data_IF_081120492677
#
_entry.id   IF_081120492677
#
_cell.length_a   1.000
_cell.length_b   1.000
_cell.length_c   1.000
_cell.angle_alpha   90.00
_cell.angle_beta   90.00
_cell.angle_gamma   90.00
#
_symmetry.space_group_name_H-M   'P 1'
#
loop_
_entity.id
_entity.type
_entity.pdbx_description
1 polymer ?
#
# COMPACT_ATOMS: atom_id res chain seq x y z
N UNK A 1 0.24 -9.36 -37.18
CA UNK A 1 0.05 -8.23 -36.49
C UNK A 1 0.25 -7.00 -37.83
N UNK A 2 0.30 -5.65 -37.83
CA UNK A 2 0.58 -4.73 -38.50
C UNK A 2 0.66 -3.43 -37.72
N UNK A 3 2.20 -2.78 -37.44
CA UNK A 3 2.62 -1.92 -36.42
C UNK A 3 2.41 -0.40 -37.12
N UNK A 4 2.05 0.50 -36.79
CA UNK A 4 1.79 1.67 -37.33
C UNK A 4 2.14 2.55 -35.90
N UNK A 5 2.98 3.72 -36.35
CA UNK A 5 3.39 5.04 -36.14
C UNK A 5 2.85 6.13 -36.10
N UNK A 6 2.27 6.61 -34.83
CA UNK A 6 1.45 7.90 -34.45
C UNK A 6 2.26 9.29 -34.30
N UNK A 7 2.45 10.02 -34.82
CA UNK A 7 3.14 11.44 -34.59
C UNK A 7 2.08 12.32 -34.43
N UNK A 8 2.46 13.14 -33.14
CA UNK A 8 1.30 13.90 -32.78
C UNK A 8 1.91 15.22 -31.92
N UNK A 9 2.33 16.70 -32.30
CA UNK A 9 2.60 17.77 -31.92
C UNK A 9 1.58 18.47 -31.37
N UNK A 10 1.72 19.10 -30.06
CA UNK A 10 0.50 19.59 -28.88
C UNK A 10 1.01 20.78 -28.43
N UNK A 11 0.36 21.73 -27.96
CA UNK A 11 0.90 22.69 -27.04
C UNK A 11 -0.05 22.87 -25.98
N UNK A 12 0.01 22.85 -24.88
CA UNK A 12 -0.72 23.25 -23.53
C UNK A 12 0.20 24.53 -22.75
N UNK A 13 -0.80 25.23 -22.10
CA UNK A 13 -0.41 26.47 -20.71
C UNK A 13 0.62 25.01 -19.71
N UNK A 14 1.67 25.15 -19.08
CA UNK A 14 1.52 25.15 -17.31
C UNK A 14 0.87 25.43 -16.41
N UNK A 15 -0.12 24.93 -16.64
CA UNK A 15 -1.22 25.91 -15.07
C UNK A 15 -0.90 25.33 -13.55
N UNK A 16 -1.35 26.19 -12.48
CA UNK A 16 -1.39 26.31 -11.06
C UNK A 16 -2.08 25.06 -10.61
N UNK A 17 -2.66 24.08 -11.22
CA UNK A 17 -3.41 22.78 -10.67
C UNK A 17 -2.44 22.08 -10.61
N UNK A 18 -2.88 21.41 -9.23
CA UNK A 18 -1.55 20.56 -8.74
C UNK A 18 -1.54 18.99 -9.61
N UNK A 19 -2.19 19.08 -10.42
CA UNK A 19 -2.22 17.87 -11.51
C UNK A 19 -1.95 17.61 -13.15
N UNK A 20 -1.64 16.69 -13.59
CA UNK A 20 -0.77 16.57 -14.96
C UNK A 20 0.51 17.45 -14.65
N UNK A 21 0.64 17.93 -15.73
CA UNK A 21 2.07 19.05 -15.39
C UNK A 21 2.12 20.27 -15.45
N UNK A 22 2.12 20.45 -14.00
CA UNK A 22 1.94 21.85 -13.32
C UNK A 22 3.68 22.69 -12.84
N UNK A 23 3.43 23.90 -12.16
CA UNK A 23 4.51 24.60 -11.64
C UNK A 23 4.03 24.60 -10.18
N UNK A 24 5.09 24.77 -9.75
CA UNK A 24 5.32 24.60 -8.32
C UNK A 24 6.23 26.12 -8.02
N UNK A 25 6.52 26.54 -6.74
CA UNK A 25 7.72 27.91 -6.39
C UNK A 25 8.32 27.96 -5.02
N UNK A 26 9.25 28.21 -4.55
CA UNK A 26 9.75 28.33 -3.32
C UNK A 26 10.21 29.69 -3.58
N UNK A 27 10.73 30.26 -2.04
CA UNK A 27 11.54 31.16 -2.14
C UNK A 27 12.89 30.66 -1.47
N UNK A 28 14.08 31.51 -2.12
CA UNK A 28 15.63 31.09 -1.95
C UNK A 28 15.81 33.03 -2.23
N UNK A 29 16.63 33.37 -0.61
CA UNK A 29 17.55 33.79 -1.05
C UNK A 29 16.32 35.53 -0.83
N UNK A 30 15.63 35.29 -0.82
CA UNK A 30 14.27 36.78 -0.99
C UNK A 30 13.56 36.60 -2.51
N UNK A 31 13.82 35.28 -3.29
CA UNK A 31 13.50 35.67 -4.32
C UNK A 31 12.48 33.91 -4.74
N UNK A 32 11.38 34.42 -5.54
CA UNK A 32 10.66 33.33 -5.90
C UNK A 32 11.30 32.46 -7.01
N UNK A 33 11.25 31.09 -6.78
CA UNK A 33 12.06 30.23 -7.61
C UNK A 33 10.85 29.36 -8.67
N UNK A 34 10.65 28.99 -9.73
CA UNK A 34 10.07 28.10 -9.76
C UNK A 34 11.02 26.84 -10.38
N UNK A 35 9.58 26.10 -10.20
CA UNK A 35 9.75 24.66 -10.62
C UNK A 35 8.61 24.28 -11.30
N UNK A 36 8.82 23.13 -12.71
CA UNK A 36 7.89 22.50 -13.36
C UNK A 36 7.98 21.14 -12.91
N UNK A 37 6.60 20.24 -12.01
CA UNK A 37 6.88 18.83 -12.38
C UNK A 37 5.44 18.08 -12.67
N UNK A 38 5.90 16.77 -12.52
CA UNK A 38 4.57 15.98 -12.76
C UNK A 38 3.67 15.30 -11.47
N UNK A 39 1.87 15.38 -11.93
CA UNK A 39 1.54 14.33 -11.10
C UNK A 39 0.52 13.82 -11.95
N UNK A 40 0.88 12.54 -12.46
CA UNK A 40 -0.42 11.87 -13.53
C UNK A 40 -1.23 10.99 -12.80
N UNK A 41 -1.22 10.20 -11.50
CA UNK A 41 -1.88 9.32 -11.01
C UNK A 41 -3.02 9.80 -10.27
N UNK A 42 -4.71 9.56 -10.59
CA UNK A 42 -4.92 8.41 -11.42
C UNK A 42 -4.61 8.37 -12.92
N UNK A 43 -5.18 9.38 -13.35
CA UNK A 43 -5.84 9.48 -14.56
C UNK A 43 -5.31 11.15 -15.58
N UNK A 44 -4.37 11.29 -15.40
CA UNK A 44 -3.55 12.86 -15.65
C UNK A 44 -2.86 12.57 -16.20
N UNK A 45 -1.82 11.83 -16.74
CA UNK A 45 -1.08 11.99 -17.91
C UNK A 45 -1.70 12.38 -19.28
N UNK A 46 -2.88 12.38 -19.34
CA UNK A 46 -3.92 12.87 -20.37
C UNK A 46 -3.50 14.33 -20.36
N UNK A 47 -3.66 14.76 -19.55
CA UNK A 47 -3.39 16.47 -19.06
C UNK A 47 -1.68 16.75 -19.97
N UNK A 48 -0.67 16.23 -19.71
CA UNK A 48 0.31 16.34 -20.10
C UNK A 48 0.54 16.06 -21.54
N UNK A 49 0.17 14.83 -22.19
CA UNK A 49 0.59 14.32 -23.45
C UNK A 49 -1.21 12.94 -23.88
N UNK A 50 -1.06 13.51 -25.12
CA UNK A 50 -2.04 12.50 -25.57
C UNK A 50 -1.44 10.94 -25.73
N UNK A 51 -2.52 10.19 -24.83
CA UNK A 51 -1.86 8.49 -24.48
C UNK A 51 -2.66 7.73 -24.45
N UNK A 52 -3.00 6.14 -23.84
CA UNK A 52 -3.91 5.07 -23.39
C UNK A 52 -3.57 5.71 -22.70
N UNK A 53 -4.25 6.30 -21.26
CA UNK A 53 -4.22 7.24 -20.24
C UNK A 53 -4.94 6.14 -19.41
N UNK A 54 -4.36 4.59 -19.63
CA UNK A 54 -5.06 3.29 -18.25
C UNK A 54 -3.95 2.49 -18.30
N UNK A 55 -3.88 1.95 -16.78
CA UNK A 55 -2.80 0.95 -16.21
C UNK A 55 -2.29 -0.10 -17.22
N UNK A 56 -4.00 -0.72 -17.80
CA UNK A 56 -3.20 -1.85 -18.58
C UNK A 56 -2.36 -2.06 -19.99
N UNK A 57 -2.51 -0.31 -20.25
CA UNK A 57 -1.43 -0.05 -21.37
C UNK A 57 -0.33 0.36 -21.38
N UNK A 58 0.51 -0.67 -20.40
CA UNK A 58 2.19 -0.41 -20.57
C UNK A 58 2.74 -0.21 -21.61
N UNK A 59 3.81 0.72 -21.63
CA UNK A 59 4.20 0.94 -22.59
C UNK A 59 5.74 1.31 -22.17
N UNK A 60 6.81 1.85 -23.47
CA UNK A 60 7.81 1.93 -23.09
C UNK A 60 8.52 3.13 -23.26
N UNK A 61 8.57 4.22 -22.64
CA UNK A 61 8.55 5.74 -22.92
C UNK A 61 10.24 5.69 -22.99
N UNK A 62 10.35 6.83 -24.05
CA UNK A 62 11.65 7.84 -24.35
C UNK A 62 11.63 9.06 -23.88
N UNK A 63 11.79 9.71 -23.23
CA UNK A 63 11.66 11.15 -23.09
C UNK A 63 12.70 12.34 -23.13
N UNK A 64 12.65 13.12 -24.32
CA UNK A 64 13.75 14.18 -24.56
C UNK A 64 13.01 15.40 -23.44
N UNK A 65 14.02 16.55 -22.34
CA UNK A 65 13.59 17.51 -21.95
C UNK A 65 14.74 19.02 -22.84
N UNK A 66 14.28 19.53 -23.02
CA UNK A 66 14.89 21.05 -23.59
C UNK A 66 14.00 22.00 -22.37
N UNK A 67 15.31 22.53 -21.85
CA UNK A 67 15.08 23.83 -20.74
C UNK A 67 16.42 24.74 -20.83
N UNK A 68 16.47 25.44 -19.96
CA UNK A 68 17.50 26.65 -20.06
C UNK A 68 18.69 26.23 -19.27
N UNK A 69 19.97 26.10 -19.52
CA UNK A 69 20.69 25.25 -18.97
C UNK A 69 21.13 25.82 -17.37
N UNK A 70 20.50 26.75 -16.67
CA UNK A 70 20.74 27.08 -15.42
C UNK A 70 19.65 26.00 -14.80
N UNK A 71 18.54 25.23 -15.29
CA UNK A 71 17.89 24.50 -14.46
C UNK A 71 18.41 22.82 -14.67
N UNK A 72 17.92 21.60 -13.69
CA UNK A 72 17.95 20.97 -14.16
C UNK A 72 17.05 20.22 -14.23
N UNK A 73 16.85 18.78 -15.59
CA UNK A 73 15.60 17.82 -15.53
C UNK A 73 15.94 17.03 -15.07
N UNK A 74 14.96 16.30 -14.44
CA UNK A 74 14.76 15.04 -13.82
C UNK A 74 13.24 14.24 -15.28
N UNK A 75 13.79 12.76 -14.75
CA UNK A 75 12.65 12.03 -15.09
C UNK A 75 13.32 10.12 -14.55
N UNK A 76 11.85 9.63 -14.83
CA UNK A 76 12.46 7.79 -14.72
C UNK A 76 13.58 7.17 -14.21
N UNK A 77 14.15 7.17 -15.62
CA UNK A 77 15.20 6.99 -16.14
C UNK A 77 16.37 8.07 -15.55
N UNK A 78 17.75 7.35 -15.72
CA UNK A 78 19.40 8.80 -15.84
C UNK A 78 19.19 9.37 -17.38
N UNK A 79 19.65 10.39 -17.37
CA UNK A 79 20.00 11.12 -18.47
C UNK A 79 21.14 10.51 -19.37
N UNK A 80 20.97 10.08 -20.36
CA UNK A 80 21.64 8.96 -21.79
C UNK A 80 22.75 10.15 -22.44
N UNK A 81 22.17 11.75 -22.82
CA UNK A 81 22.70 12.25 -23.28
C UNK A 81 22.47 14.13 -23.14
N UNK A 82 22.84 14.79 -22.69
CA UNK A 82 23.27 16.26 -23.07
C UNK A 82 23.54 17.18 -24.18
N UNK A 83 22.35 17.59 -25.17
CA UNK A 83 23.14 18.29 -26.39
C UNK A 83 22.41 19.73 -25.93
N UNK A 84 23.73 20.26 -25.80
CA UNK A 84 23.27 22.16 -25.90
C UNK A 84 22.59 22.68 -27.48
N UNK A 85 21.85 23.37 -27.14
CA UNK A 85 21.60 23.90 -28.18
C UNK A 85 21.48 25.58 -28.12
N UNK A 86 21.06 25.98 -29.06
CA UNK A 86 20.79 27.89 -29.08
C UNK A 86 20.61 28.72 -27.96
N UNK A 87 21.03 29.71 -27.45
CA UNK A 87 20.46 30.63 -26.73
C UNK A 87 20.58 30.16 -24.96
N UNK A 88 21.23 29.03 -24.68
CA UNK A 88 21.82 28.52 -23.45
C UNK A 88 20.44 27.92 -23.13
N UNK A 89 20.30 27.07 -24.04
CA UNK A 89 19.10 25.72 -23.86
C UNK A 89 20.18 24.71 -24.16
N UNK A 90 19.31 23.70 -23.31
CA UNK A 90 20.17 22.51 -23.61
C UNK A 90 18.80 21.25 -23.70
N UNK A 91 18.91 20.11 -24.23
CA UNK A 91 18.40 18.74 -24.12
C UNK A 91 19.17 18.01 -23.89
N UNK A 92 18.13 17.28 -22.89
CA UNK A 92 18.39 16.12 -22.20
C UNK A 92 17.80 15.27 -22.49
N UNK A 93 18.52 14.16 -23.06
CA UNK A 93 18.11 12.92 -23.71
C UNK A 93 17.88 11.89 -22.36
N UNK A 94 16.43 11.17 -21.87
CA UNK A 94 16.93 9.86 -20.84
C UNK A 94 17.02 8.51 -21.51
N UNK A 95 17.31 7.57 -20.88
CA UNK A 95 17.05 6.26 -21.10
C UNK A 95 15.81 6.04 -21.53
N UNK A 96 15.82 4.73 -22.00
CA UNK A 96 14.07 4.44 -22.29
C UNK A 96 13.96 3.52 -21.02
N UNK A 97 12.74 3.69 -20.52
CA UNK A 97 12.05 3.44 -19.32
C UNK A 97 11.64 1.54 -19.80
N UNK A 98 11.70 0.95 -18.29
CA UNK A 98 10.70 -0.40 -18.89
C UNK A 98 9.61 -0.38 -18.96
N UNK A 99 8.46 -1.27 -19.51
CA UNK A 99 7.21 -1.17 -20.00
C UNK A 99 6.81 -0.99 -18.30
N UNK A 100 6.03 0.10 -18.53
CA UNK A 100 5.24 0.83 -17.47
C UNK A 100 3.95 1.40 -17.71
N UNK A 101 2.97 1.94 -16.88
CA UNK A 101 1.86 2.64 -17.26
C UNK A 101 2.42 3.83 -17.58
N UNK A 102 1.26 4.85 -17.48
CA UNK A 102 1.23 6.01 -18.45
C UNK A 102 1.42 6.99 -17.33
N UNK A 103 0.43 6.38 -15.78
CA UNK A 103 0.49 7.43 -14.51
C UNK A 103 1.78 7.24 -13.45
N UNK A 104 2.85 6.43 -13.97
CA UNK A 104 4.10 6.08 -13.21
C UNK A 104 4.92 6.99 -14.27
N UNK A 105 4.68 7.52 -15.49
CA UNK A 105 5.64 8.07 -16.14
C UNK A 105 5.48 10.04 -15.05
N UNK A 106 7.12 10.64 -14.90
CA UNK A 106 7.46 11.59 -14.58
C UNK A 106 8.45 12.15 -15.36
N UNK A 107 8.37 13.40 -14.96
CA UNK A 107 9.25 14.46 -14.92
C UNK A 107 9.44 15.83 -13.89
N UNK A 108 10.24 16.20 -13.36
CA UNK A 108 10.48 18.04 -13.35
C UNK A 108 11.98 18.62 -13.93
N UNK A 109 11.77 20.14 -13.92
CA UNK A 109 12.68 20.87 -14.43
C UNK A 109 12.39 21.58 -12.91
N UNK A 110 13.92 22.46 -12.69
CA UNK A 110 14.00 23.08 -11.38
C UNK A 110 15.31 23.38 -11.38
N UNK A 111 15.64 23.94 -9.82
CA UNK A 111 16.94 24.52 -9.23
C UNK A 111 17.33 24.12 -8.24
N UNK A 112 17.30 22.54 -8.19
CA UNK A 112 17.57 21.72 -7.33
C UNK A 112 18.81 21.63 -7.02
N UNK A 113 19.89 21.29 -6.02
CA UNK A 113 20.54 20.53 -5.66
C UNK A 113 20.14 18.95 -5.23
N UNK A 114 21.43 17.97 -5.01
CA UNK A 114 21.03 17.22 -4.32
C UNK A 114 22.12 16.08 -3.11
N UNK A 115 22.07 15.32 -2.64
CA UNK A 115 22.59 14.66 -1.88
C UNK A 115 22.66 12.57 -3.00
N UNK A 116 23.66 12.04 -2.75
CA UNK A 116 23.50 10.80 -3.33
C UNK A 116 24.59 9.94 -2.66
N UNK A 117 23.49 8.93 -2.44
CA UNK A 117 24.38 7.31 -1.68
C UNK A 117 24.29 6.17 -3.18
N UNK A 118 24.56 4.91 -2.70
CA UNK A 118 24.37 3.85 -3.83
C UNK A 118 24.10 2.46 -2.91
N UNK A 119 23.55 2.01 -3.37
CA UNK A 119 23.31 0.62 -2.46
C UNK A 119 24.51 -0.33 -2.62
N UNK A 120 24.04 -1.34 -2.25
CA UNK A 120 25.28 -2.29 -2.70
C UNK A 120 25.12 -3.24 -3.97
N UNK A 121 24.46 -2.98 -4.02
CA UNK A 121 23.81 -3.44 -5.60
C UNK A 121 24.20 -2.49 -6.60
N UNK A 122 24.57 -1.28 -6.40
CA UNK A 122 25.07 -0.33 -7.11
C UNK A 122 23.81 0.39 -7.48
N UNK A 123 22.66 0.60 -7.06
CA UNK A 123 21.68 1.50 -7.22
C UNK A 123 21.98 2.93 -6.63
N UNK A 124 21.98 3.81 -7.80
CA UNK A 124 22.21 5.18 -7.25
C UNK A 124 20.99 5.72 -6.57
N UNK A 125 20.68 6.47 -5.28
CA UNK A 125 19.82 6.72 -4.92
C UNK A 125 20.22 8.37 -4.45
N UNK A 126 19.60 9.51 -4.62
CA UNK A 126 19.57 10.72 -4.57
C UNK A 126 18.43 11.45 -3.91
N UNK A 127 18.64 12.30 -3.25
CA UNK A 127 17.78 12.89 -2.51
C UNK A 127 17.76 14.89 -3.13
N UNK A 128 16.60 14.63 -3.83
CA UNK A 128 16.91 16.34 -4.33
C UNK A 128 15.89 17.44 -3.69
N UNK A 129 16.47 18.73 -3.89
CA UNK A 129 15.52 19.25 -2.94
C UNK A 129 15.97 21.08 -2.76
N UNK A 130 15.62 21.86 -2.62
CA UNK A 130 16.06 23.17 -2.85
C UNK A 130 17.51 23.30 -1.48
N UNK A 131 18.32 24.21 -2.55
CA UNK A 131 19.52 24.43 -2.29
C UNK A 131 20.24 24.45 -0.90
N UNK A 132 19.32 25.23 -0.14
CA UNK A 132 19.46 25.46 1.15
C UNK A 132 18.88 24.10 1.94
N UNK A 133 17.71 23.60 1.54
CA UNK A 133 17.81 22.24 2.74
C UNK A 133 18.84 21.40 2.89
N UNK A 134 19.28 20.95 1.03
CA UNK A 134 20.10 20.16 1.06
C UNK A 134 21.47 20.19 1.89
N UNK A 135 22.00 21.69 1.49
CA UNK A 135 22.88 22.39 2.39
C UNK A 135 22.22 22.14 3.90
N UNK A 136 21.74 22.09 4.37
CA UNK A 136 21.42 21.73 5.90
C UNK A 136 21.40 20.62 6.25
N UNK A 137 21.43 19.19 4.78
CA UNK A 137 21.12 18.36 5.40
C UNK A 137 19.99 17.63 5.93
N UNK A 138 18.82 18.61 5.67
CA UNK A 138 17.93 17.83 5.69
C UNK A 138 16.94 16.76 5.15
N UNK A 139 17.46 16.58 4.04
CA UNK A 139 17.53 15.08 3.43
C UNK A 139 17.96 14.05 3.60
N UNK A 140 19.12 14.30 4.96
CA UNK A 140 20.24 12.89 4.81
C UNK A 140 19.39 11.53 5.89
N UNK A 141 18.27 12.12 6.31
CA UNK A 141 17.64 10.83 7.03
C UNK A 141 16.45 10.14 5.79
N UNK A 142 16.29 11.09 5.23
CA UNK A 142 15.34 9.99 4.14
C UNK A 142 16.30 9.24 3.21
N UNK A 143 17.52 10.06 2.76
CA UNK A 143 18.26 8.93 1.65
C UNK A 143 19.13 7.90 2.18
N UNK A 144 19.67 7.73 3.81
CA UNK A 144 19.92 6.77 4.72
C UNK A 144 18.62 6.02 4.77
N UNK A 145 17.92 5.96 5.21
CA UNK A 145 16.45 4.87 5.34
C UNK A 145 16.04 4.15 4.11
N UNK A 146 16.18 5.26 2.72
CA UNK A 146 16.03 4.65 0.97
C UNK A 146 16.64 3.62 1.17
N UNK A 147 18.21 3.98 1.50
CA UNK A 147 19.20 2.63 0.75
C UNK A 147 18.98 1.51 1.49
N UNK A 148 19.00 1.25 2.96
CA UNK A 148 18.31 0.06 3.76
C UNK A 148 17.28 -0.32 3.65
N UNK A 149 16.14 0.47 3.18
CA UNK A 149 14.90 0.13 2.29
C UNK A 149 14.67 -0.66 1.29
N UNK A 150 15.82 -0.02 0.34
CA UNK A 150 15.49 -0.87 -0.97
C UNK A 150 16.10 -2.36 -0.69
N UNK A 151 17.65 -2.40 0.05
CA UNK A 151 18.48 -3.29 0.25
C UNK A 151 17.32 -4.44 1.08
N UNK A 152 16.25 -4.53 2.08
CA UNK A 152 15.33 -5.11 2.97
C UNK A 152 14.73 -5.88 1.71
N UNK A 153 13.58 -4.49 1.24
CA UNK A 153 12.68 -5.30 0.06
C UNK A 153 13.06 -5.97 -1.12
N UNK A 154 14.42 -5.94 -1.65
CA UNK A 154 15.11 -6.80 -2.30
C UNK A 154 15.34 -8.24 -2.02
N UNK A 155 15.55 -8.41 -0.90
CA UNK A 155 16.06 -9.67 0.24
C UNK A 155 14.61 -9.79 0.15
N UNK A 156 13.63 -9.45 0.88
CA UNK A 156 12.51 -9.85 1.39
C UNK A 156 11.31 -10.49 0.17
N UNK A 157 11.52 -9.40 -0.90
CA UNK A 157 10.69 -10.25 -1.55
C UNK A 157 11.62 -11.29 -2.92
N UNK A 158 12.51 -10.71 -2.93
CA UNK A 158 14.12 -11.64 -3.38
C UNK A 158 13.91 -11.18 -5.02
N UNK A 159 13.14 -10.33 -5.45
CA UNK A 159 13.41 -9.79 -6.61
C UNK A 159 14.21 -8.45 -6.82
N UNK A 160 14.89 -8.06 -7.34
CA UNK A 160 16.14 -6.60 -7.56
C UNK A 160 14.97 -5.86 -7.94
N UNK A 161 15.21 -4.52 -7.44
CA UNK A 161 15.28 -3.11 -8.16
C UNK A 161 15.74 -3.15 -9.72
N UNK A 162 14.64 -3.01 -10.36
CA UNK A 162 14.52 -3.02 -11.80
C UNK A 162 15.62 -1.69 -12.89
N UNK A 163 15.76 -0.43 -11.51
CA UNK A 163 16.10 0.52 -12.15
C UNK A 163 17.95 1.01 -11.79
N UNK A 164 18.57 1.40 -12.66
CA UNK A 164 19.89 1.80 -12.09
C UNK A 164 19.23 2.82 -11.12
N UNK A 165 18.54 3.81 -11.04
CA UNK A 165 18.57 5.00 -10.07
C UNK A 165 17.07 5.23 -9.16
N UNK A 166 17.16 5.50 -8.12
CA UNK A 166 16.23 6.28 -7.55
C UNK A 166 16.32 7.20 -7.04
N UNK A 167 15.62 8.22 -7.68
CA UNK A 167 15.42 9.80 -7.03
C UNK A 167 14.59 9.98 -6.28
N UNK A 168 14.55 10.76 -5.33
CA UNK A 168 13.71 11.43 -4.09
C UNK A 168 13.33 12.54 -4.12
N UNK A 169 12.16 13.26 -5.10
CA UNK A 169 12.04 14.72 -5.39
C UNK A 169 11.19 15.49 -4.27
N UNK A 170 11.84 16.15 -3.02
CA UNK A 170 11.33 16.98 -2.26
C UNK A 170 10.67 18.46 -2.66
N UNK A 171 9.02 18.41 -3.29
CA UNK A 171 8.36 19.09 -3.55
C UNK A 171 8.22 20.71 -2.37
N UNK A 172 7.69 21.59 -2.89
CA UNK A 172 7.33 22.45 -1.78
C UNK A 172 5.72 22.45 -1.82
N UNK A 173 4.49 21.76 -2.72
CA UNK A 173 3.68 21.81 -3.14
C UNK A 173 3.36 20.54 -3.95
N UNK A 174 2.22 19.72 -3.48
CA UNK A 174 2.35 18.68 -3.94
C UNK A 174 0.38 18.24 -3.82
N UNK A 175 -0.37 17.45 -4.55
CA UNK A 175 -1.95 17.42 -4.06
C UNK A 175 -1.67 16.43 -3.02
N UNK A 176 -0.65 14.79 -3.12
CA UNK A 176 -0.71 14.21 -2.32
C UNK A 176 0.92 14.52 -1.25
N UNK A 177 0.62 13.53 -0.13
CA UNK A 177 2.19 13.79 0.78
C UNK A 177 3.26 13.25 -0.48
N UNK A 178 3.11 12.15 -1.08
CA UNK A 178 3.98 11.40 -2.33
C UNK A 178 3.32 11.03 -3.13
N UNK A 179 3.86 10.37 -4.29
CA UNK A 179 4.00 9.44 -5.28
C UNK A 179 5.02 8.20 -5.66
N UNK A 180 5.21 7.49 -6.38
CA UNK A 180 5.48 5.99 -5.81
C UNK A 180 6.71 6.21 -7.33
N UNK A 181 6.07 7.78 -8.40
CA UNK A 181 6.70 7.33 -9.64
C UNK A 181 7.86 7.13 -10.01
N UNK A 182 7.76 5.73 -11.18
CA UNK A 182 9.05 4.32 -11.14
C UNK A 182 10.32 5.44 -11.28
N UNK A 183 11.47 4.98 -10.30
CA UNK A 183 12.79 5.99 -10.22
C UNK A 183 12.79 7.50 -9.92
N UNK A 184 11.67 8.15 -10.21
CA UNK A 184 11.83 9.47 -9.07
C UNK A 184 10.31 9.66 -8.72
N UNK A 185 10.65 9.28 -7.53
CA UNK A 185 9.46 9.74 -6.11
C UNK A 185 9.47 10.73 -6.22
N UNK A 186 8.13 11.84 -5.85
CA UNK A 186 8.20 12.67 -5.41
C UNK A 186 7.35 12.79 -4.60
N UNK A 187 7.85 13.51 -3.38
CA UNK A 187 7.12 14.23 -1.69
C UNK A 187 6.86 15.67 -1.61
N UNK A 188 6.08 15.70 -0.92
CA UNK A 188 6.08 17.21 -0.31
C UNK A 188 7.10 17.20 0.87
N UNK A 189 7.85 18.72 0.89
CA UNK A 189 8.99 18.63 1.92
C UNK A 189 8.69 18.12 3.13
N UNK A 190 7.52 18.63 3.73
CA UNK A 190 6.78 18.04 4.89
C UNK A 190 6.76 16.42 5.30
N UNK A 191 7.18 15.44 4.14
CA UNK A 191 7.18 14.38 4.37
C UNK A 191 8.18 13.40 4.17
N UNK A 192 9.41 14.05 3.65
CA UNK A 192 10.84 13.92 3.33
C UNK A 192 11.58 14.09 3.73
N UNK A 193 11.83 15.69 4.16
CA UNK A 193 12.97 16.36 5.03
C UNK A 193 12.63 16.64 6.54
N UNK A 194 13.65 15.95 7.21
CA UNK A 194 13.55 15.96 8.36
C UNK A 194 14.89 17.24 9.20
N UNK A 195 14.28 18.02 9.65
CA UNK A 195 15.20 18.83 11.02
C UNK A 195 15.48 18.64 12.12
N UNK A 196 16.31 17.84 12.33
CA UNK A 196 17.33 17.32 13.72
C UNK A 196 16.76 18.50 14.83
N UNK A 197 16.37 19.52 14.68
CA UNK A 197 16.51 20.40 15.36
C UNK A 197 15.14 20.84 16.26
N UNK A 198 14.28 20.97 15.14
CA UNK A 198 12.75 21.37 15.26
C UNK A 198 11.90 20.20 15.25
N UNK A 199 12.30 19.04 14.38
CA UNK A 199 11.53 17.94 14.22
C UNK A 199 10.78 16.89 15.82
N UNK A 200 9.88 16.78 16.19
CA UNK A 200 9.30 16.05 16.83
C UNK A 200 9.35 14.41 16.29
N UNK A 201 9.16 13.44 17.31
CA UNK A 201 9.30 12.20 17.52
C UNK A 201 8.16 11.26 16.31
N UNK A 202 6.98 11.94 16.86
CA UNK A 202 6.01 11.64 15.55
C UNK A 202 5.80 12.41 14.24
N UNK A 203 6.60 13.29 13.89
CA UNK A 203 7.06 13.63 12.97
C UNK A 203 8.09 12.67 11.83
N UNK A 204 9.12 12.54 12.45
CA UNK A 204 9.90 11.52 12.54
C UNK A 204 9.55 10.30 11.90
N UNK A 205 8.62 9.88 12.44
CA UNK A 205 7.55 7.96 12.73
C UNK A 205 6.82 8.55 11.55
N UNK A 206 6.35 9.69 10.88
CA UNK A 206 5.16 9.73 9.93
C UNK A 206 6.02 10.08 8.42
N UNK A 207 7.08 10.82 8.61
CA UNK A 207 8.09 10.66 7.35
C UNK A 207 8.61 9.39 6.94
N UNK A 208 9.14 8.41 8.28
CA UNK A 208 9.43 7.25 8.08
C UNK A 208 8.45 6.56 7.03
N UNK A 209 7.01 6.52 7.60
CA UNK A 209 6.35 5.82 7.17
C UNK A 209 5.93 6.01 5.95
N UNK A 210 5.69 7.53 5.16
CA UNK A 210 5.52 7.59 4.29
C UNK A 210 7.13 6.80 3.43
N UNK A 211 7.87 7.48 3.51
CA UNK A 211 9.70 6.79 2.58
C UNK A 211 9.30 5.46 2.53
N UNK A 212 8.59 4.58 3.53
CA UNK A 212 8.47 3.06 3.37
C UNK A 212 7.59 2.63 2.30
N UNK A 213 6.10 3.42 2.64
CA UNK A 213 4.97 3.05 1.94
C UNK A 213 5.77 3.30 0.32
N UNK A 214 6.47 4.29 0.01
CA UNK A 214 6.61 4.87 -1.82
C UNK A 214 7.80 4.01 -2.30
N UNK A 215 8.93 3.25 -1.53
CA UNK A 215 9.40 2.52 -1.85
C UNK A 215 9.04 1.23 -1.74
N UNK A 216 8.27 0.72 -0.84
CA UNK A 216 7.42 -0.41 -1.28
C UNK A 216 6.86 -0.75 -2.83
N UNK A 217 5.82 0.23 -3.08
CA UNK A 217 5.73 0.70 -4.47
C UNK A 217 6.24 0.60 -5.79
N UNK A 218 7.78 0.16 -5.65
CA UNK A 218 8.60 -0.20 -6.86
C UNK A 218 8.50 -1.57 -6.63
N UNK A 219 7.91 -2.11 -5.94
CA UNK A 219 7.51 -3.74 -6.43
C UNK A 219 5.67 -3.57 -6.82
N UNK A 220 5.35 -2.90 -5.84
CA UNK A 220 3.79 -3.45 -5.75
C UNK A 220 3.17 -2.07 -6.19
N UNK A 221 3.05 -2.32 -7.60
CA UNK A 221 2.45 -0.72 -8.25
C UNK A 221 3.29 -0.69 -9.68
N UNK A 222 4.69 -0.39 -9.59
CA UNK A 222 5.52 -0.14 -10.33
C UNK A 222 5.67 -1.69 -11.28
N UNK A 223 6.21 -2.54 -10.43
CA UNK A 223 6.45 -3.49 -11.05
C UNK A 223 5.54 -4.70 -11.58
N UNK A 224 5.07 -4.46 -10.68
CA UNK A 224 3.18 -5.40 -11.27
C UNK A 224 2.48 -4.23 -10.68
N UNK A 225 1.49 -3.89 -12.04
CA UNK A 225 0.55 -3.05 -11.87
C UNK A 225 -0.98 -3.31 -11.61
N UNK A 226 -1.87 -2.91 -11.25
CA UNK A 226 -3.19 -3.79 -11.34
C UNK A 226 -3.67 -3.18 -12.79
N UNK A 227 -4.50 -4.14 -13.26
CA UNK A 227 -4.86 -4.41 -14.65
C UNK A 227 -5.86 -3.20 -14.73
N UNK A 228 -6.55 -3.18 -13.80
CA UNK A 228 -7.71 -1.56 -13.84
C UNK A 228 -8.14 -1.31 -12.08
N UNK A 229 -8.41 -0.15 -11.80
CA UNK A 229 -8.29 0.65 -10.54
C UNK A 229 -9.36 -0.31 -9.72
N UNK A 230 -10.26 -0.81 -10.26
CA UNK A 230 -11.00 -1.64 -9.19
C UNK A 230 -10.20 -2.60 -8.33
N UNK A 231 -9.21 -2.90 -8.32
CA UNK A 231 -8.33 -3.68 -7.34
C UNK A 231 -6.81 -2.73 -7.02
N UNK A 232 -7.22 -1.65 -7.18
CA UNK A 232 -6.23 -0.62 -6.41
C UNK A 232 -5.37 -1.11 -5.40
N UNK A 233 -6.50 -2.01 -4.38
CA UNK A 233 -5.68 -2.01 -3.42
C UNK A 233 -4.63 -3.00 -3.25
N UNK A 234 -4.64 -3.34 -4.64
CA UNK A 234 -3.52 -4.27 -4.93
C UNK A 234 -1.71 -3.63 -4.93
N UNK A 235 -2.19 -2.68 -4.72
CA UNK A 235 -0.93 -1.46 -4.39
C UNK A 235 -1.05 -0.60 -3.45
N UNK A 236 -1.77 0.05 -2.93
CA UNK A 236 -2.45 0.46 -1.99
C UNK A 236 -2.21 -0.58 -0.45
N UNK A 237 -3.09 -1.15 -0.89
CA UNK A 237 -3.11 -2.10 0.81
C UNK A 237 -1.41 -2.93 1.02
N UNK A 238 -0.72 -3.51 -0.04
CA UNK A 238 0.20 -4.47 -0.10
C UNK A 238 1.27 -3.06 0.27
N UNK A 239 1.44 -1.67 -0.40
CA UNK A 239 2.50 -0.80 0.29
C UNK A 239 2.17 -0.29 1.83
N UNK A 240 0.85 0.21 1.94
CA UNK A 240 0.60 0.27 3.68
C UNK A 240 0.47 -0.91 4.34
N UNK A 241 0.46 -2.29 4.30
CA UNK A 241 1.27 -3.57 5.22
C UNK A 241 2.68 -3.41 4.93
N UNK A 242 3.14 -3.08 3.89
CA UNK A 242 4.70 -3.20 4.10
C UNK A 242 5.02 -1.98 4.57
N UNK A 243 4.84 -0.81 4.76
CA UNK A 243 4.70 0.24 5.34
C UNK A 243 5.22 -0.18 7.22
N UNK A 244 4.35 -0.83 7.32
CA UNK A 244 4.54 -1.48 9.31
C UNK A 244 6.44 -2.24 9.18
N UNK A 245 5.84 -3.27 8.18
CA UNK A 245 6.94 -4.39 8.13
C UNK A 245 8.08 -3.58 8.06
N UNK A 246 8.42 -2.39 6.96
CA UNK A 246 9.28 -2.10 6.81
C UNK A 246 9.98 -1.17 7.50
N UNK A 247 9.02 -0.55 8.49
CA UNK A 247 9.26 0.24 9.50
C UNK A 247 10.12 -0.46 10.75
N UNK A 248 9.13 -1.44 11.26
CA UNK A 248 9.43 -2.79 12.04
C UNK A 248 11.08 -2.80 11.85
N UNK A 249 11.62 -2.99 10.65
CA UNK A 249 12.94 -3.29 9.97
C UNK A 249 13.46 -2.51 10.82
N UNK A 250 13.71 -1.30 10.19
CA UNK A 250 14.28 0.27 10.38
C UNK A 250 14.57 0.44 12.24
N UNK A 251 13.11 0.38 12.58
CA UNK A 251 13.02 0.79 13.96
C UNK A 251 12.26 -0.18 15.04
N UNK A 252 12.95 -1.17 15.51
CA UNK A 252 12.20 -2.92 15.95
C UNK A 252 11.08 -2.11 17.21
N UNK A 253 11.94 -1.72 17.68
CA UNK A 253 11.66 -0.81 18.85
C UNK A 253 10.45 -0.12 18.76
N UNK A 254 9.43 0.21 17.87
CA UNK A 254 8.48 1.15 17.68
C UNK A 254 7.49 0.48 17.56
N UNK A 255 7.93 -1.05 17.48
CA UNK A 255 6.32 -2.41 16.87
C UNK A 255 5.50 -1.70 16.53
N UNK A 256 5.19 -1.53 15.32
CA UNK A 256 4.56 -0.79 14.35
C UNK A 256 3.85 -1.79 13.95
N UNK A 257 4.26 -2.76 13.07
CA UNK A 257 2.95 -4.18 12.97
C UNK A 257 2.61 -4.48 13.61
N UNK A 258 2.73 -5.04 15.09
CA UNK A 258 2.31 -5.82 16.17
C UNK A 258 1.19 -4.71 17.08
N UNK A 259 1.51 -3.53 17.27
CA UNK A 259 1.20 -2.91 17.73
C UNK A 259 0.34 -1.81 17.47
N UNK A 260 0.98 -0.96 16.59
CA UNK A 260 0.66 0.16 16.58
C UNK A 260 0.09 0.21 14.67
N UNK A 261 -0.61 -0.93 14.32
CA UNK A 261 -1.03 -1.32 12.97
C UNK A 261 -2.42 -1.66 13.41
N UNK A 262 -2.51 -2.30 14.76
CA UNK A 262 -3.99 -2.80 15.25
C UNK A 262 -4.70 -0.77 15.35
N UNK A 263 -4.14 -0.41 16.28
CA UNK A 263 -5.02 0.88 16.44
C UNK A 263 -4.92 2.08 15.02
N UNK A 264 -4.17 2.01 14.12
CA UNK A 264 -4.15 3.08 12.82
C UNK A 264 -4.93 2.70 11.58
N UNK A 265 -4.42 1.42 12.10
CA UNK A 265 -5.07 0.62 10.50
C UNK A 265 -6.55 -0.20 10.85
N UNK A 266 -6.22 -1.52 12.01
CA UNK A 266 -7.13 -1.89 11.93
C UNK A 266 -8.28 -1.33 12.74
N UNK A 267 -8.19 -1.11 13.92
CA UNK A 267 -9.44 -0.52 14.06
C UNK A 267 -10.11 1.10 13.50
N UNK A 268 -9.43 1.86 13.25
CA UNK A 268 -9.85 2.73 12.05
C UNK A 268 -10.61 2.50 11.00
N UNK A 269 -9.99 0.86 10.08
CA UNK A 269 -10.92 0.70 9.04
C UNK A 269 -12.03 0.28 9.54
N UNK A 270 -12.17 -0.60 10.56
CA UNK A 270 -13.59 -1.12 11.39
C UNK A 270 -14.01 -0.05 11.33
N UNK A 271 -14.46 1.17 11.84
CA UNK A 271 -15.07 2.41 11.94
C UNK A 271 -15.72 2.74 10.71
N UNK A 272 -15.02 2.55 9.65
CA UNK A 272 -15.59 3.20 8.52
C UNK A 272 -16.40 2.03 7.49
N UNK A 273 -15.48 0.86 7.90
CA UNK A 273 -16.54 -0.40 7.05
C UNK A 273 -17.57 -1.14 8.43
N UNK A 274 -17.87 -0.41 9.36
CA UNK A 274 -19.01 -0.95 9.52
C UNK A 274 -20.25 0.09 9.54
N UNK A 275 -20.12 1.10 8.55
CA UNK A 275 -21.19 2.10 8.18
C UNK A 275 -21.89 1.71 6.69
N UNK A 276 -23.10 1.54 6.81
CA UNK A 276 -23.86 0.86 5.69
C UNK A 276 -23.49 1.45 4.48
N UNK A 277 -22.80 2.81 4.21
CA UNK A 277 -22.33 3.13 3.36
C UNK A 277 -20.60 2.81 2.50
N UNK A 278 -19.95 1.81 3.36
CA UNK A 278 -18.88 1.14 3.11
C UNK A 278 -19.12 0.27 1.87
N UNK A 279 -18.21 -0.51 1.17
CA UNK A 279 -18.23 -0.99 -0.50
C UNK A 279 -17.48 -2.20 -0.32
N UNK A 280 -17.18 -2.89 -0.89
CA UNK A 280 -16.00 -4.11 -1.09
C UNK A 280 -14.93 -3.18 -1.15
N UNK A 281 -13.65 -4.25 -1.21
CA UNK A 281 -12.60 -3.25 -1.83
C UNK A 281 -11.88 -3.66 -3.12
N UNK A 282 -12.46 -4.43 -3.46
CA UNK A 282 -12.48 -4.90 -5.15
C UNK A 282 -14.26 -4.08 -5.42
N UNK A 283 -14.22 -3.20 -6.22
CA UNK A 283 -15.12 -2.35 -6.76
C UNK A 283 -15.63 -2.33 -8.15
N UNK A 284 -16.55 -2.20 -9.14
CA UNK A 284 -16.46 -2.19 -10.21
C UNK A 284 -15.90 -0.36 -10.23
N UNK A 285 -15.57 0.01 -11.38
CA UNK A 285 -14.93 1.06 -11.78
C UNK A 285 -14.86 1.48 -12.96
N UNK A 286 -16.15 2.61 -13.71
CA UNK A 286 -16.83 2.53 -14.82
C UNK A 286 -16.51 4.07 -15.64
N UNK A 287 -15.83 4.70 -15.04
CA UNK A 287 -15.82 6.20 -15.25
C UNK A 287 -14.72 6.75 -14.56
N UNK A 288 -13.76 7.73 -15.06
CA UNK A 288 -12.67 8.26 -14.12
C UNK A 288 -13.36 8.82 -13.15
N UNK A 289 -14.47 9.19 -12.64
CA UNK A 289 -15.30 9.76 -11.41
C UNK A 289 -15.17 8.70 -10.51
N UNK A 290 -15.39 7.48 -10.55
CA UNK A 290 -15.55 6.65 -9.83
C UNK A 290 -14.14 6.03 -8.74
N UNK A 291 -12.88 6.73 -9.93
CA UNK A 291 -11.67 5.98 -9.28
C UNK A 291 -11.55 6.76 -7.67
N UNK A 292 -11.86 7.72 -7.76
CA UNK A 292 -11.60 8.70 -6.48
C UNK A 292 -12.62 8.01 -5.23
N UNK A 293 -13.28 7.29 -5.76
CA UNK A 293 -14.42 6.46 -4.64
C UNK A 293 -13.47 5.39 -4.19
N UNK A 294 -12.72 4.64 -5.17
CA UNK A 294 -11.86 3.12 -4.96
C UNK A 294 -10.34 3.37 -4.50
N UNK A 295 -9.91 4.92 -4.65
CA UNK A 295 -8.53 5.42 -4.08
C UNK A 295 -9.11 6.06 -2.07
N UNK A 296 -9.32 5.05 -1.57
CA UNK A 296 -10.43 5.38 0.08
C UNK A 296 -9.64 4.60 0.76
N UNK A 297 -9.97 4.85 2.15
CA UNK A 297 -9.02 4.41 3.90
C UNK A 297 -9.59 2.56 3.52
N UNK A 298 -10.76 2.17 2.68
CA UNK A 298 -10.86 0.91 2.67
C UNK A 298 -9.43 0.36 1.48
N UNK A 299 -9.80 1.11 0.31
CA UNK A 299 -8.59 0.03 -0.26
C UNK A 299 -7.08 -0.10 0.62
N UNK A 300 -6.69 0.95 1.23
CA UNK A 300 -5.02 1.22 2.21
C UNK A 300 -5.50 0.28 3.32
N UNK A 301 -6.43 0.95 4.08
CA UNK A 301 -6.47 -0.17 5.68
C UNK A 301 -6.81 -1.30 5.48
N UNK A 302 -8.50 -1.72 4.69
CA UNK A 302 -9.20 -2.86 4.64
C UNK A 302 -7.76 -3.74 4.08
N UNK A 303 -7.27 -3.35 3.11
CA UNK A 303 -6.61 -4.21 1.60
C UNK A 303 -5.34 -4.54 2.92
N UNK A 304 -4.38 -3.61 3.86
CA UNK A 304 -3.36 -4.27 4.41
C UNK A 304 -3.90 -5.24 6.07
N UNK A 305 -5.13 -5.26 6.05
CA UNK A 305 -5.36 -5.49 7.00
C UNK A 305 -5.77 -6.93 6.39
N UNK A 306 -5.84 -7.03 5.69
CA UNK A 306 -6.36 -8.66 4.61
C UNK A 306 -5.16 -9.29 4.31
N UNK A 307 -4.26 -8.65 4.02
CA UNK A 307 -2.81 -8.88 3.95
C UNK A 307 -2.16 -9.26 4.56
N UNK A 308 -2.48 -8.34 5.61
CA UNK A 308 -1.92 -9.03 7.38
C UNK A 308 -2.52 -10.58 7.66
N UNK A 309 -3.53 -10.66 7.52
CA UNK A 309 -4.59 -11.80 8.01
C UNK A 309 -3.74 -12.90 7.12
N UNK A 310 -3.72 -12.62 5.80
CA UNK A 310 -3.43 -13.75 4.69
C UNK A 310 -1.26 -14.08 5.62
N UNK A 311 -0.91 -13.15 5.59
CA UNK A 311 0.42 -13.17 6.26
C UNK A 311 0.68 -14.36 7.49
N UNK A 312 -0.33 -14.06 8.02
CA UNK A 312 -0.58 -14.86 9.60
C UNK A 312 -0.97 -16.62 8.98
N UNK A 313 -1.79 -16.56 8.40
CA UNK A 313 -2.92 -17.53 8.02
C UNK A 313 -1.58 -18.59 7.37
N UNK A 314 -1.22 -18.33 6.34
CA UNK A 314 0.00 -18.94 5.06
C UNK A 314 1.66 -19.30 6.29
N UNK A 315 1.55 -18.40 7.20
CA UNK A 315 2.95 -18.09 7.62
C UNK A 315 4.51 -17.16 6.66
N UNK A 316 5.04 -16.89 7.09
CA UNK A 316 5.84 -15.47 6.71
C UNK A 316 6.89 -16.28 5.61
N UNK A 317 6.90 -17.54 5.36
CA UNK A 317 8.11 -18.08 4.67
C UNK A 317 7.41 -18.66 3.34
N UNK A 318 5.68 -19.16 3.50
CA UNK A 318 5.02 -19.19 2.51
C UNK A 318 4.51 -17.95 1.76
N UNK A 319 4.21 -17.31 3.05
CA UNK A 319 3.62 -15.97 2.07
C UNK A 319 4.87 -15.40 1.56
N UNK A 320 6.01 -15.36 2.05
CA UNK A 320 6.96 -14.60 1.29
C UNK A 320 7.07 -15.22 -0.08
N UNK A 321 7.48 -16.74 -0.58
CA UNK A 321 7.58 -17.32 -0.91
C UNK A 321 6.53 -17.40 -2.54
N UNK A 322 4.93 -17.08 -2.28
CA UNK A 322 4.34 -17.23 -3.07
C UNK A 322 4.01 -15.29 -3.39
N UNK A 323 4.50 -14.65 -2.84
CA UNK A 323 4.76 -12.90 -3.19
C UNK A 323 5.78 -12.80 -4.30
N UNK A 324 7.28 -13.78 -3.97
CA UNK A 324 8.29 -13.80 -5.27
C UNK A 324 7.63 -14.35 -6.13
N UNK A 325 7.07 -15.40 -6.63
CA UNK A 325 6.29 -16.02 -7.26
C UNK A 325 5.32 -15.31 -8.17
N UNK A 326 4.42 -14.49 -7.21
CA UNK A 326 3.62 -13.24 -8.13
C UNK A 326 4.49 -12.50 -8.64
N UNK A 327 5.33 -11.74 -7.92
CA UNK A 327 5.98 -10.81 -8.86
C UNK A 327 7.42 -11.19 -9.89
N UNK A 328 7.55 -12.05 -9.64
CA UNK A 328 8.53 -12.81 -11.06
C UNK A 328 7.45 -13.05 -12.17
N UNK A 329 6.25 -13.74 -11.84
CA UNK A 329 4.64 -14.11 -13.03
C UNK A 329 4.68 -13.14 -13.83
N UNK A 330 4.53 -11.93 -13.03
CA UNK A 330 3.43 -10.81 -13.50
C UNK A 330 4.92 -9.21 -13.42
N UNK A 331 6.10 -9.39 -13.53
CA UNK A 331 6.94 -8.47 -13.66
C UNK A 331 7.08 -7.59 -14.84
N UNK A 332 7.04 -6.42 -14.93
CA UNK A 332 6.40 -5.46 -16.25
C UNK A 332 5.58 -5.33 -17.06
N UNK A 333 4.60 -6.25 -16.18
CA UNK A 333 3.20 -6.52 -16.30
C UNK A 333 2.07 -5.84 -15.98
N UNK A 334 0.55 -6.53 -15.77
CA UNK A 334 -0.18 -6.12 -15.00
C UNK A 334 -0.72 -6.90 -14.60
N UNK A 335 -1.87 -7.39 -13.21
CA UNK A 335 -2.21 -8.52 -12.46
C UNK A 335 -3.49 -8.02 -11.90
N UNK A 336 -4.29 -8.83 -12.40
CA UNK A 336 -5.89 -8.85 -11.57
C UNK A 336 -5.51 -9.62 -9.95
N UNK A 337 -6.68 -9.27 -9.04
CA UNK A 337 -6.58 -9.57 -7.78
C UNK A 337 -6.64 -11.63 -7.96
N UNK A 338 -7.78 -12.08 -8.72
CA UNK A 338 -7.17 -13.45 -8.91
C UNK A 338 -5.69 -13.84 -9.05
N UNK A 339 -4.88 -13.31 -10.20
CA UNK A 339 -3.60 -13.89 -10.38
C UNK A 339 -2.55 -13.85 -8.90
N UNK A 340 -3.12 -13.12 -7.73
CA UNK A 340 -2.10 -13.19 -6.65
C UNK A 340 -2.87 -14.41 -6.05
N UNK A 341 -4.27 -14.38 -5.72
CA UNK A 341 -4.96 -15.46 -5.16
C UNK A 341 -4.42 -16.87 -5.54
N UNK A 342 -4.19 -16.98 -7.45
CA UNK A 342 -3.63 -18.47 -7.42
C UNK A 342 -2.23 -18.71 -6.94
N UNK A 343 -1.56 -17.80 -7.11
CA UNK A 343 -0.02 -17.52 -7.14
C UNK A 343 -0.12 -18.08 -5.18
N UNK A 344 -0.77 -17.30 -4.43
CA UNK A 344 -0.95 -17.51 -2.78
C UNK A 344 -1.34 -19.38 -2.67
N UNK A 345 -2.52 -19.53 -3.19
CA UNK A 345 -2.97 -20.99 -3.74
C UNK A 345 -1.73 -21.99 -3.50
N UNK A 346 -1.33 -21.53 -5.27
CA UNK A 346 -0.42 -22.98 -5.09
C UNK A 346 1.00 -22.78 -4.57
N UNK A 347 1.41 -21.53 -3.56
CA UNK A 347 2.02 -21.63 -2.11
C UNK A 347 1.74 -22.44 -1.34
N UNK A 348 0.43 -22.73 -1.05
CA UNK A 348 0.21 -23.07 0.23
C UNK A 348 -0.32 -24.53 0.18
N UNK A 349 -0.50 -24.77 -1.52
CA UNK A 349 -0.38 -26.54 -2.03
C UNK A 349 1.08 -27.07 -1.67
N UNK A 350 1.78 -26.19 -2.26
CA UNK A 350 2.98 -27.04 -1.92
C UNK A 350 3.97 -27.14 -0.90
N UNK A 351 3.05 -26.76 0.04
CA UNK A 351 3.31 -27.11 1.85
C UNK A 351 2.49 -28.01 1.92
N UNK A 352 1.50 -28.78 1.16
CA UNK A 352 0.20 -29.53 1.79
C UNK A 352 -0.53 -28.98 2.20
N UNK A 353 -0.45 -28.11 2.24
CA UNK A 353 -2.02 -27.41 2.93
C UNK A 353 -3.04 -27.00 1.72
N UNK A 354 -3.93 -28.25 1.70
CA UNK A 354 -5.31 -27.52 0.88
C UNK A 354 -6.31 -26.86 1.13
N UNK A 355 -5.55 -25.44 1.33
CA UNK A 355 -6.23 -24.20 1.44
C UNK A 355 -6.44 -23.01 -0.16
N UNK A 356 -7.47 -23.24 -0.55
CA UNK A 356 -7.83 -22.19 -1.78
C UNK A 356 -7.82 -20.64 -1.14
N UNK A 357 -7.12 -20.14 -1.38
CA UNK A 357 -7.09 -18.49 -1.05
C UNK A 357 -7.94 -17.70 -2.13
N UNK A 358 -8.18 -18.05 -3.26
CA UNK A 358 -9.39 -17.72 -3.62
C UNK A 358 -10.67 -17.82 -3.59
N UNK A 359 -10.96 -18.59 -2.82
CA UNK A 359 -12.24 -19.06 -2.42
C UNK A 359 -12.54 -18.38 -0.36
N UNK A 360 -11.46 -18.19 0.03
CA UNK A 360 -10.94 -17.77 1.37
C UNK A 360 -11.36 -16.16 0.70
N UNK A 361 -9.96 -15.59 0.23
CA UNK A 361 -10.38 -14.06 0.45
C UNK A 361 -11.49 -13.50 -1.17
N UNK A 362 -11.97 -14.41 -1.76
CA UNK A 362 -13.13 -14.06 -2.45
C UNK A 362 -14.39 -12.96 -1.61
N UNK A 363 -14.32 -14.15 -0.72
CA UNK A 363 -15.41 -13.53 0.45
C UNK A 363 -15.12 -11.94 1.24
N UNK A 364 -13.70 -12.30 1.09
CA UNK A 364 -13.68 -10.70 2.00
C UNK A 364 -13.36 -9.39 1.21
N UNK A 365 -12.76 -10.04 0.01
CA UNK A 365 -12.51 -8.68 -1.00
C UNK A 365 -13.87 -8.70 -2.15
N UNK A 366 -14.89 -9.12 -2.02
CA UNK A 366 -16.28 -9.23 -2.97
C UNK A 366 -17.09 -8.46 -2.34
N UNK A 367 -17.10 -8.54 -0.83
CA UNK A 367 -18.62 -7.80 -0.33
C UNK A 367 -17.64 -6.94 0.62
N UNK A 368 -18.91 -5.67 1.05
CA UNK A 368 -18.69 -4.52 2.41
C UNK A 368 -18.65 -5.30 3.69
N UNK A 369 -17.88 -4.33 4.18
CA UNK A 369 -17.48 -4.54 6.00
C UNK A 369 -17.20 -5.91 6.35
N UNK A 370 -17.39 -6.52 7.37
CA UNK A 370 -16.69 -7.08 8.13
C UNK A 370 -17.35 -8.09 9.15
N UNK A 371 -17.08 -9.20 9.57
CA UNK A 371 -17.75 -10.03 10.49
C UNK A 371 -17.84 -9.85 12.25
N UNK A 372 -18.95 -9.59 12.46
CA UNK A 372 -18.98 -9.67 14.32
C UNK A 372 -19.05 -11.73 14.73
N UNK A 373 -18.27 -12.07 15.31
CA UNK A 373 -18.13 -13.19 15.90
C UNK A 373 -18.48 -13.22 17.08
N UNK A 374 -20.13 -13.97 17.24
CA UNK A 374 -20.40 -14.70 18.77
C UNK A 374 -19.71 -15.75 19.46
N UNK A 375 -18.96 -16.09 19.93
CA UNK A 375 -18.48 -17.07 21.21
C UNK A 375 -20.32 -17.30 21.98
N UNK A 376 -20.57 -18.65 22.12
CA UNK A 376 -21.34 -18.92 22.96
C UNK A 376 -21.03 -20.53 23.56
N UNK A 377 -20.75 -20.44 24.94
CA UNK A 377 -20.74 -21.57 25.62
C UNK A 377 -22.08 -22.53 26.25
N UNK A 378 -21.81 -23.30 25.90
CA UNK A 378 -23.52 -24.59 25.98
C UNK A 378 -23.06 -25.25 27.29
N UNK A 379 -23.31 -24.85 28.89
CA UNK A 379 -22.65 -25.23 30.23
C UNK A 379 -23.69 -26.66 30.36
N UNK A 380 -24.67 -26.66 29.83
CA UNK A 380 -25.67 -27.76 30.07
C UNK A 380 -25.90 -28.97 29.29
N UNK A 381 -25.27 -29.25 28.06
CA UNK A 381 -25.47 -30.50 28.05
C UNK A 381 -24.07 -31.53 27.50
N UNK A 382 -22.80 -30.61 26.77
CA UNK A 382 -21.98 -31.33 26.06
C UNK A 382 -20.25 -30.79 26.42
N UNK A 383 -19.88 -29.61 27.58
CA UNK A 383 -18.63 -28.70 27.33
C UNK A 383 -18.82 -27.90 25.82
N UNK A 384 -19.86 -27.50 25.14
CA UNK A 384 -19.40 -27.24 23.95
C UNK A 384 -19.47 -26.01 23.37
N UNK A 385 -18.91 -25.21 22.32
CA UNK A 385 -18.90 -23.87 22.25
C UNK A 385 -19.36 -23.95 21.05
N UNK A 386 -20.34 -22.86 20.42
CA UNK A 386 -21.15 -22.18 19.22
C UNK A 386 -20.69 -21.26 19.07
N UNK A 387 -19.83 -21.16 17.82
CA UNK A 387 -19.13 -19.98 17.36
C UNK A 387 -20.73 -19.21 16.14
N UNK A 388 -20.43 -18.52 16.11
CA UNK A 388 -21.39 -17.66 15.34
C UNK A 388 -21.08 -16.16 14.27
N UNK A 389 -21.27 -16.19 12.93
CA UNK A 389 -20.77 -14.87 12.66
C UNK A 389 -21.99 -14.16 11.81
N UNK A 390 -21.80 -12.91 12.05
CA UNK A 390 -22.86 -12.10 11.32
C UNK A 390 -22.48 -11.06 11.06
N UNK A 391 -22.84 -10.19 9.69
CA UNK A 391 -22.43 -8.70 9.30
C UNK A 391 -22.55 -8.29 10.29
N UNK A 392 -21.39 -7.68 10.82
CA UNK A 392 -21.51 -5.73 11.82
C UNK A 392 -21.48 -4.99 11.23
N UNK A 393 -22.71 -4.03 11.52
CA UNK A 393 -23.06 -2.36 11.13
C UNK A 393 -23.57 -1.83 12.25
N UNK A 394 -23.59 -0.33 12.26
CA UNK A 394 -23.84 0.28 13.23
C UNK A 394 -25.14 0.53 13.57
N UNK A 395 -25.78 0.69 12.15
CA UNK A 395 -26.76 1.33 12.20
C UNK A 395 -27.93 -0.09 12.46
N UNK A 396 -28.77 -0.13 12.72
CA UNK A 396 -29.15 -1.76 13.51
C UNK A 396 -30.53 -1.55 12.36
N UNK A 397 -30.88 -0.22 12.04
CA UNK A 397 -31.78 0.52 11.28
C UNK A 397 -31.84 0.35 9.72
N UNK A 398 -30.32 0.20 9.56
CA UNK A 398 -30.24 0.63 7.71
C UNK A 398 -30.29 -1.00 7.30
N UNK A 399 -30.65 -1.87 7.84
CA UNK A 399 -31.13 -3.00 7.78
C UNK A 399 -32.72 -4.03 7.51
N UNK A 400 -33.47 -2.69 8.08
CA UNK A 400 -34.85 -2.31 7.68
C UNK A 400 -35.39 -1.08 6.92
N UNK A 401 -34.15 -0.14 6.92
CA UNK A 401 -34.53 0.83 5.18
C UNK A 401 -33.73 0.34 4.14
N UNK A 402 -32.69 -0.42 3.82
CA UNK A 402 -32.40 -1.00 2.80
C UNK A 402 -32.60 -2.50 2.79
N UNK A 403 -33.13 -3.30 2.51
CA UNK A 403 -33.37 -4.69 3.01
C UNK A 403 -31.99 -5.01 1.59
N UNK A 404 -32.49 -4.70 0.54
CA UNK A 404 -31.63 -5.07 -0.47
C UNK A 404 -30.05 -4.71 -0.10
N UNK A 405 -29.77 -4.19 0.44
CA UNK A 405 -28.00 -4.15 0.90
C UNK A 405 -27.44 -5.44 1.94
N UNK A 406 -28.45 -5.57 2.26
CA UNK A 406 -28.48 -6.69 3.98
C UNK A 406 -29.06 -7.90 3.26
N UNK A 407 -29.95 -7.91 2.09
CA UNK A 407 -30.66 -9.10 1.35
C UNK A 407 -29.07 -10.06 0.87
N UNK A 408 -27.77 -10.31 0.63
CA UNK A 408 -26.67 -10.42 0.74
C UNK A 408 -26.56 -11.16 1.97
N UNK A 409 -26.49 -13.27 2.08
CA UNK A 409 -26.01 -13.88 3.09
C UNK A 409 -24.43 -13.79 3.30
N UNK A 410 -24.45 -12.68 3.66
CA UNK A 410 -22.79 -11.86 4.42
C UNK A 410 -22.49 -13.13 4.97
N UNK A 411 -21.10 -14.04 4.35
CA UNK A 411 -20.51 -15.17 5.20
C UNK A 411 -18.95 -14.65 4.63
N UNK A 412 -18.30 -14.70 5.82
CA UNK A 412 -16.54 -15.20 5.56
C UNK A 412 -16.32 -15.88 5.95
N UNK A 413 -15.73 -16.44 5.24
CA UNK A 413 -14.15 -17.47 6.00
C UNK A 413 -13.40 -16.75 6.66
N UNK A 414 -13.51 -17.18 7.84
CA UNK A 414 -12.76 -16.42 9.02
C UNK A 414 -11.51 -17.31 9.65
N UNK A 415 -10.43 -17.75 9.46
CA UNK A 415 -9.41 -17.89 10.39
C UNK A 415 -9.75 -17.34 11.89
N UNK A 416 -9.74 -18.00 12.73
CA UNK A 416 -10.02 -17.89 13.88
C UNK A 416 -8.49 -18.49 14.95
N UNK A 417 -7.98 -17.85 15.55
CA UNK A 417 -7.10 -18.39 16.28
C UNK A 417 -7.39 -18.17 17.74
N UNK A 418 -7.55 -19.58 18.36
CA UNK A 418 -7.95 -19.61 19.67
C UNK A 418 -6.65 -19.80 20.86
N UNK A 419 -6.80 -18.89 22.27
CA UNK A 419 -5.66 -19.78 23.17
C UNK A 419 -6.78 -20.60 24.21
N UNK A 420 -6.41 -21.48 24.71
CA UNK A 420 -6.85 -22.30 25.64
C UNK A 420 -6.00 -22.28 26.88
N UNK A 421 -6.44 -21.69 27.86
CA UNK A 421 -5.28 -21.63 29.31
C UNK A 421 -6.09 -21.51 30.38
N UNK A 422 -5.45 -21.64 31.50
CA UNK A 422 -5.27 -21.75 32.83
C UNK A 422 -4.63 -20.12 33.02
N UNK A 423 -4.67 -19.30 33.93
CA UNK A 423 -3.84 -17.97 34.55
C UNK A 423 -2.54 -18.14 34.41
N UNK A 424 -1.72 -19.52 34.70
CA UNK A 424 -0.38 -19.86 34.42
C UNK A 424 0.02 -20.56 32.98
N UNK A 425 -0.82 -21.03 32.41
CA UNK A 425 -0.62 -22.10 30.73
C UNK A 425 -1.26 -21.27 30.02
N UNK A 426 -0.46 -20.41 28.60
CA UNK A 426 -1.75 -20.26 27.70
C UNK A 426 -1.19 -21.23 26.47
N UNK A 427 -1.59 -21.82 26.03
CA UNK A 427 -1.44 -22.90 25.09
C UNK A 427 -1.62 -22.56 23.32
N UNK A 428 -1.44 -21.90 22.17
CA UNK A 428 -2.09 -21.74 21.21
C UNK A 428 -2.77 -22.54 20.30
N UNK A 429 -4.13 -22.62 19.85
CA UNK A 429 -4.43 -23.99 19.21
C UNK A 429 -4.32 -23.79 17.43
N UNK A 430 -4.60 -25.12 16.78
CA UNK A 430 -4.19 -24.57 15.45
C UNK A 430 -5.76 -23.68 14.90
N UNK A 431 -5.21 -23.25 13.52
CA UNK A 431 -6.30 -22.46 13.11
C UNK A 431 -7.43 -22.79 13.21
N UNK A 432 -8.48 -22.37 13.66
CA UNK A 432 -10.09 -22.87 13.15
C UNK A 432 -10.90 -22.17 12.06
N UNK A 433 -11.32 -22.78 10.73
CA UNK A 433 -12.17 -22.56 9.80
C UNK A 433 -13.94 -22.12 10.39
N UNK A 434 -14.10 -20.94 10.61
CA UNK A 434 -15.57 -20.35 10.56
C UNK A 434 -15.89 -20.34 9.44
N UNK A 435 -16.94 -21.03 8.52
CA UNK A 435 -17.00 -20.66 7.41
C UNK A 435 -19.26 -20.91 7.45
N UNK A 436 -19.83 -21.54 8.04
CA UNK A 436 -21.13 -21.24 7.89
C UNK A 436 -21.56 -20.20 9.01
N UNK A 437 -22.87 -20.04 9.12
CA UNK A 437 -23.56 -18.94 10.06
C UNK A 437 -23.11 -19.12 11.69
N UNK A 438 -23.14 -20.77 11.32
CA UNK A 438 -23.41 -21.00 12.79
C UNK A 438 -22.59 -22.95 12.39
N UNK A 439 -21.39 -22.92 13.98
CA UNK A 439 -20.25 -23.80 14.01
C UNK A 439 -20.76 -24.34 15.22
N UNK A 440 -20.73 -25.34 15.68
CA UNK A 440 -20.91 -26.31 16.65
C UNK A 440 -19.63 -26.85 16.99
N UNK A 441 -18.00 -26.43 17.85
CA UNK A 441 -16.94 -27.38 18.12
C UNK A 441 -17.17 -27.78 19.82
N UNK A 442 -17.04 -29.24 19.45
CA UNK A 442 -16.87 -30.33 20.90
C UNK A 442 -15.50 -30.19 21.36
N UNK A 443 -14.40 -29.62 21.02
CA UNK A 443 -12.84 -30.16 21.19
C UNK A 443 -12.53 -28.91 22.69
N UNK A 444 -13.49 -27.80 23.10
CA UNK A 444 -12.98 -27.13 23.92
C UNK A 444 -13.43 -27.17 25.23
N UNK A 445 -12.92 -28.03 26.05
CA UNK A 445 -13.31 -28.48 27.26
C UNK A 445 -12.90 -27.45 28.61
N UNK A 446 -11.90 -26.52 28.70
CA UNK A 446 -11.46 -25.87 29.43
C UNK A 446 -11.08 -23.92 29.49
N UNK A 447 -11.61 -23.33 30.72
CA UNK A 447 -11.22 -21.85 29.81
C UNK A 447 -10.59 -21.17 28.83
N UNK A 448 -11.62 -20.91 27.77
CA UNK A 448 -11.34 -19.85 26.55
C UNK A 448 -10.96 -18.37 27.39
N UNK A 449 -9.82 -17.69 27.41
CA UNK A 449 -9.08 -16.92 27.23
C UNK A 449 -9.35 -16.38 25.87
N UNK A 450 -10.11 -15.32 25.53
CA UNK A 450 -9.72 -14.23 24.18
C UNK A 450 -8.56 -13.84 23.80
N UNK A 451 -7.68 -14.99 23.26
CA UNK A 451 -6.29 -14.57 23.07
C UNK A 451 -6.60 -13.65 21.77
N UNK A 452 -6.99 -12.35 21.61
CA UNK A 452 -6.17 -11.28 20.63
C UNK A 452 -4.09 -11.86 20.75
N UNK A 453 -4.31 -12.33 19.64
CA UNK A 453 -3.22 -11.94 18.45
C UNK A 453 -4.48 -11.61 17.70
N UNK A 454 -4.48 -10.11 17.61
CA UNK A 454 -5.23 -9.24 16.86
C UNK A 454 -4.77 -9.12 15.07
N UNK A 455 -4.89 -10.27 14.50
CA UNK A 455 -4.89 -10.48 13.18
C UNK A 455 -5.59 -10.27 12.63
N UNK A 456 -7.00 -10.49 12.59
CA UNK A 456 -8.03 -10.56 11.80
C UNK A 456 -8.76 -9.72 11.85
N UNK A 457 -9.33 -9.41 10.49
CA UNK A 457 -10.81 -7.81 10.94
C UNK A 457 -12.15 -8.48 11.21
N UNK A 458 -11.60 -8.29 12.54
CA UNK A 458 -13.46 -9.69 13.16
C UNK A 458 -13.43 -8.62 14.55
N UNK A 459 -14.81 -8.08 14.82
CA UNK A 459 -15.49 -8.24 15.98
C UNK A 459 -15.84 -9.26 16.98
N UNK A 460 -15.44 -9.19 18.38
CA UNK A 460 -15.89 -10.50 19.12
C UNK A 460 -17.17 -9.56 20.37
N UNK A 461 -18.05 -11.05 20.46
CA UNK A 461 -18.87 -10.71 21.04
C UNK A 461 -19.37 -12.39 22.18
N UNK A 462 -19.26 -11.76 23.32
CA UNK A 462 -19.75 -12.82 23.85
C UNK A 462 -21.45 -13.12 24.82
N UNK A 463 -21.92 -14.21 24.76
CA UNK A 463 -23.33 -14.40 25.73
C UNK A 463 -22.75 -14.42 26.98
N UNK A 464 -23.31 -13.84 28.29
CA UNK A 464 -23.13 -13.80 29.47
C UNK A 464 -23.44 -15.23 30.01
N UNK A 465 -22.64 -15.92 30.54
CA UNK A 465 -22.37 -16.74 31.80
C UNK A 465 -21.52 -17.11 31.81
N UNK A 466 -20.80 -15.97 32.25
CA UNK A 466 -19.07 -16.17 32.99
C UNK A 466 -19.62 -15.85 34.20
N UNK A 467 -20.10 -16.80 35.25
CA UNK A 467 -20.15 -16.57 36.53
C UNK A 467 -18.25 -16.57 37.12
N UNK A 468 -18.23 -15.08 37.61
CA UNK A 468 -17.33 -14.49 38.45
C UNK A 468 -17.38 -15.00 39.96
N UNK A 469 -16.94 -16.11 40.60
CA UNK A 469 -17.18 -16.96 41.30
C UNK A 469 -15.81 -15.83 41.96
N UNK A 470 -16.83 -15.18 42.66
CA UNK A 470 -16.28 -14.39 43.98
C UNK A 470 -16.15 -15.32 45.33
N UNK A 471 -14.45 -15.54 45.54
CA UNK A 471 -13.65 -16.49 46.16
C UNK A 471 -13.76 -15.55 47.51
N UNK A 472 -14.72 -15.17 48.24
CA UNK A 472 -14.62 -15.05 49.62
C UNK A 472 -13.34 -16.04 50.10
N UNK A 473 -12.53 -15.29 50.78
CA UNK A 473 -11.70 -16.28 51.81
C UNK A 473 -11.24 -15.28 52.83
N UNK A 474 -11.71 -14.67 53.86
CA UNK A 474 -11.61 -14.56 55.08
C UNK A 474 -9.60 -14.39 55.72
#
# INVERSE_FOLDING_TARGET
>A
MRTYKVNISFEAQIENELLGFFRSSYVLHGERRYLAVTQFSPTHARKAFPCFDEPIYKAIFKISLRHESAYLSLSNMPVELSVPDEDGWVTNHFFRTPRMSTYYLAWAVCNFTYKETFTDSGVAIRLYARPNAIERGLGDYALNITKKLLQFYEDYFKVKYSLPKLDLLAVPKHPYAAMENWGLSIFVEQKILLDPEVSSISYLMELTMVVVHEICHQWFGDLVTPVWWEDVWLKEGFAHFFEYVGTDFLFPKWKMEKQRFLTDVLHEVMLLDGLASSHPISQEVYQATDIDRVFDWIAYKKGASLIRMLASVMGQSVFQRGLNDYLLTHMYSNAARDDLWNKLSEAMQREGKDINIKEVMGRWTLQMGYPVVTISRNDSVDDSVTISQEHFVYDVDAKSRDPELFNMSFQWQIPLTLSIGNSSHLSSEPIIWVTNKTERCTEFTRWMMECGFSGTLIRWATSESITTSKTGGS
#
